data_IF_587122937498
#
_entry.id   IF_587122937498
#
_cell.length_a   1.000
_cell.length_b   1.000
_cell.length_c   1.000
_cell.angle_alpha   90.00
_cell.angle_beta   90.00
_cell.angle_gamma   90.00
#
_symmetry.space_group_name_H-M   'P 1'
#
loop_
_entity.id
_entity.type
_entity.pdbx_description
1 polymer ?
#
# COMPACT_ATOMS: atom_id res chain seq x y z
N UNK A 1 21.36 -56.15 31.26
CA UNK A 1 21.18 -54.80 31.49
C UNK A 1 21.46 -53.94 30.59
N UNK A 2 20.79 -54.84 29.02
CA UNK A 2 21.16 -53.85 27.73
C UNK A 2 20.03 -53.90 26.62
N UNK A 3 19.24 -54.65 27.11
CA UNK A 3 18.00 -54.61 26.06
C UNK A 3 16.58 -53.31 26.42
N UNK A 4 17.15 -53.07 27.93
CA UNK A 4 16.32 -51.83 28.51
C UNK A 4 16.86 -50.64 27.73
N UNK A 5 17.81 -50.30 27.88
CA UNK A 5 18.83 -49.24 27.14
C UNK A 5 18.61 -49.08 25.28
N UNK A 6 18.53 -49.63 24.60
CA UNK A 6 18.06 -50.35 23.23
C UNK A 6 17.03 -49.95 23.21
N UNK A 7 15.70 -50.13 23.91
CA UNK A 7 14.40 -49.77 23.90
C UNK A 7 14.18 -48.47 24.27
N UNK A 8 15.21 -47.93 25.54
CA UNK A 8 14.70 -46.14 25.39
C UNK A 8 15.62 -45.34 24.45
N UNK A 9 16.57 -45.56 24.07
CA UNK A 9 17.63 -44.95 23.02
C UNK A 9 16.53 -44.73 21.71
N UNK A 10 15.70 -46.09 21.27
CA UNK A 10 14.75 -46.52 20.05
C UNK A 10 13.64 -45.19 20.75
N UNK A 11 13.24 -45.18 21.92
CA UNK A 11 12.48 -44.51 22.13
C UNK A 11 12.49 -43.05 22.20
N UNK A 12 13.16 -42.22 22.36
CA UNK A 12 13.76 -41.16 22.37
C UNK A 12 14.09 -40.57 21.23
N UNK A 13 14.64 -41.57 20.42
CA UNK A 13 14.87 -41.82 18.70
C UNK A 13 13.60 -41.31 18.00
N UNK A 14 12.60 -41.70 18.42
CA UNK A 14 10.68 -42.10 17.55
C UNK A 14 10.34 -40.65 18.32
N UNK A 15 10.94 -39.95 18.85
CA UNK A 15 9.84 -39.14 20.26
C UNK A 15 10.99 -37.54 19.20
N UNK A 16 11.86 -38.17 19.49
CA UNK A 16 13.04 -36.97 19.04
C UNK A 16 12.36 -36.68 16.81
N UNK A 17 11.72 -37.61 16.45
CA UNK A 17 12.07 -37.98 15.42
C UNK A 17 10.39 -37.46 14.66
N UNK A 18 9.54 -37.69 15.96
CA UNK A 18 8.02 -36.92 15.97
C UNK A 18 7.98 -35.62 16.10
N UNK A 19 9.26 -35.18 17.17
CA UNK A 19 9.35 -33.89 17.24
C UNK A 19 9.73 -33.07 16.35
N UNK A 20 10.11 -33.45 15.01
CA UNK A 20 11.31 -32.97 14.43
C UNK A 20 10.03 -32.62 13.35
N UNK A 21 9.15 -33.88 13.02
CA UNK A 21 8.02 -33.72 12.27
C UNK A 21 7.04 -33.20 12.39
N UNK A 22 6.11 -32.58 13.48
CA UNK A 22 5.22 -31.89 14.39
C UNK A 22 5.43 -30.82 14.13
N UNK A 23 6.82 -29.88 13.89
CA UNK A 23 6.80 -28.90 13.55
C UNK A 23 6.17 -28.32 12.47
N UNK A 24 4.75 -28.23 11.72
CA UNK A 24 4.43 -28.14 10.88
C UNK A 24 5.24 -27.05 10.06
N UNK A 25 5.88 -27.33 8.65
CA UNK A 25 6.37 -26.10 7.82
C UNK A 25 5.71 -25.18 8.20
N UNK A 26 6.60 -24.04 8.65
CA UNK A 26 5.79 -22.85 9.44
C UNK A 26 5.23 -22.51 7.82
N UNK A 27 3.87 -22.95 8.21
CA UNK A 27 3.18 -22.01 7.51
C UNK A 27 3.25 -20.73 7.15
N UNK A 28 3.97 -20.33 5.89
CA UNK A 28 4.28 -18.76 5.83
C UNK A 28 2.91 -18.51 5.33
N UNK A 29 2.24 -18.04 6.04
CA UNK A 29 0.76 -17.80 5.44
C UNK A 29 0.88 -16.67 4.20
N UNK A 30 0.84 -17.44 3.13
CA UNK A 30 0.57 -16.39 1.99
C UNK A 30 -0.05 -15.48 1.97
N UNK A 31 -0.45 -14.50 3.03
CA UNK A 31 -1.62 -13.81 2.83
C UNK A 31 -1.96 -12.56 3.93
N UNK A 32 -0.42 -12.35 2.94
CA UNK A 32 -0.33 -10.63 3.64
C UNK A 32 -0.35 -9.65 2.34
N UNK A 33 -1.23 -9.72 1.44
CA UNK A 33 -1.48 -8.75 0.10
C UNK A 33 -2.25 -7.60 0.95
N UNK A 34 -1.39 -6.48 1.53
CA UNK A 34 -1.71 -5.28 0.62
C UNK A 34 -2.01 -5.29 -0.81
N UNK A 35 -3.08 -4.32 -1.27
CA UNK A 35 -3.28 -4.39 -2.67
C UNK A 35 -2.13 -4.44 -3.51
N UNK A 36 -1.72 -5.01 -4.17
CA UNK A 36 -0.70 -5.36 -5.31
C UNK A 36 -1.09 -4.23 -6.56
N UNK A 37 -0.82 -2.99 -6.52
CA UNK A 37 -0.53 -2.36 -7.74
C UNK A 37 0.44 -2.08 -8.05
N UNK A 38 0.48 -2.13 -9.59
CA UNK A 38 1.83 -1.39 -10.52
C UNK A 38 1.86 -0.21 -10.03
N UNK A 39 3.13 0.33 -9.12
CA UNK A 39 3.45 1.46 -8.91
C UNK A 39 3.37 2.52 -9.95
N UNK A 40 3.95 2.49 -11.13
CA UNK A 40 3.81 3.13 -12.62
C UNK A 40 2.13 3.66 -12.50
N UNK A 41 0.95 1.70 -12.36
CA UNK A 41 -0.40 3.01 -12.41
C UNK A 41 -1.08 3.57 -11.27
N UNK A 42 -0.67 3.23 -10.33
CA UNK A 42 -0.55 4.24 -8.96
C UNK A 42 -0.25 5.19 -9.12
N UNK A 43 0.36 5.91 -9.56
CA UNK A 43 1.27 6.91 -9.71
C UNK A 43 0.69 7.84 -10.91
N UNK A 44 0.19 7.03 -12.05
CA UNK A 44 -0.32 7.83 -13.46
C UNK A 44 -1.69 8.07 -13.06
N UNK A 45 -2.93 6.69 -12.47
CA UNK A 45 -4.01 7.03 -11.67
C UNK A 45 -4.30 8.26 -10.82
N UNK A 46 -3.28 8.23 -10.19
CA UNK A 46 -3.73 9.82 -9.13
C UNK A 46 -3.37 10.53 -10.04
N UNK A 47 -2.47 10.59 -10.22
CA UNK A 47 -2.65 11.90 -11.21
C UNK A 47 -3.28 12.30 -12.05
N UNK A 48 -3.82 11.73 -12.91
CA UNK A 48 -4.66 11.82 -13.97
C UNK A 48 -6.20 12.07 -13.17
N UNK A 49 -6.21 11.69 -12.17
CA UNK A 49 -7.61 11.36 -10.95
C UNK A 49 -7.43 12.44 -9.90
N UNK A 50 -6.30 13.22 -10.34
CA UNK A 50 -6.10 14.95 -9.51
C UNK A 50 -6.41 14.55 -7.79
N UNK A 51 -5.65 13.02 -7.94
CA UNK A 51 -5.61 12.46 -6.63
C UNK A 51 -7.33 11.13 -6.26
N UNK A 52 -7.68 11.54 -6.62
CA UNK A 52 -9.08 10.40 -6.42
C UNK A 52 -8.32 9.49 -6.37
N UNK A 53 -8.39 8.55 -7.32
CA UNK A 53 -7.52 7.29 -7.21
C UNK A 53 -6.41 7.27 -5.95
N UNK A 54 -5.74 8.20 -5.45
CA UNK A 54 -5.13 8.30 -3.78
C UNK A 54 -6.64 7.89 -3.03
N UNK A 55 -7.40 8.58 -3.07
CA UNK A 55 -8.29 8.36 -1.87
C UNK A 55 -9.11 6.84 -2.09
N UNK A 56 -9.61 6.07 -3.64
CA UNK A 56 -9.37 4.77 -3.47
C UNK A 56 -8.20 3.69 -2.81
N UNK A 57 -7.13 4.26 -3.09
CA UNK A 57 -6.09 3.43 -2.74
C UNK A 57 -6.39 3.04 -1.19
N UNK A 58 -6.04 4.24 -0.27
CA UNK A 58 -6.40 4.36 0.90
C UNK A 58 -7.79 3.82 1.50
N UNK A 59 -9.25 3.86 0.64
CA UNK A 59 -9.89 2.51 0.75
C UNK A 59 -9.70 1.53 0.96
N UNK A 60 -9.07 1.04 0.38
CA UNK A 60 -8.52 -0.43 -0.03
C UNK A 60 -8.29 -0.78 1.23
N UNK A 61 -6.77 -0.23 1.37
CA UNK A 61 -5.72 -0.44 2.14
C UNK A 61 -6.85 -0.54 3.94
N UNK A 62 -7.22 0.38 3.67
CA UNK A 62 -8.20 0.43 5.05
C UNK A 62 -9.13 -0.68 5.42
N UNK A 63 -9.57 -0.96 4.32
CA UNK A 63 -10.69 -2.50 3.75
C UNK A 63 -9.85 -3.89 4.37
N UNK A 64 -8.50 -3.77 3.81
CA UNK A 64 -7.69 -4.95 4.41
C UNK A 64 -7.17 -5.10 5.57
N UNK A 65 -6.88 -4.01 6.04
CA UNK A 65 -6.70 -3.60 7.37
C UNK A 65 -7.51 -4.08 8.71
N UNK A 66 -8.92 -3.91 7.92
CA UNK A 66 -9.95 -4.36 8.64
C UNK A 66 -10.08 -6.03 8.56
N UNK A 67 -10.13 -6.35 7.84
CA UNK A 67 -9.88 -7.80 7.41
C UNK A 67 -8.93 -8.79 8.01
N UNK A 68 -7.58 -8.09 8.14
CA UNK A 68 -6.82 -9.07 8.67
C UNK A 68 -6.20 -8.03 9.98
N UNK A 69 -6.33 -7.01 10.66
CA UNK A 69 -5.94 -6.79 11.89
C UNK A 69 -7.02 -6.42 12.64
N UNK A 70 -8.37 -7.60 12.82
CA UNK A 70 -9.42 -6.65 13.19
C UNK A 70 -9.87 -5.15 14.07
N UNK A 71 -9.12 -4.64 12.75
CA UNK A 71 -9.74 -3.02 13.24
C UNK A 71 -11.06 -2.49 13.28
N UNK A 72 -11.82 -2.17 14.43
CA UNK A 72 -13.11 -2.02 14.31
C UNK A 72 -12.88 -0.89 13.52
N UNK A 73 -13.31 -0.52 12.69
CA UNK A 73 -13.45 1.05 11.86
C UNK A 73 -14.36 1.03 10.38
N UNK A 74 -14.67 1.95 10.19
CA UNK A 74 -15.09 2.39 8.92
C UNK A 74 -14.52 2.73 7.71
N UNK A 75 -13.82 2.13 6.55
CA UNK A 75 -12.85 2.72 5.69
C UNK A 75 -13.42 3.94 4.91
N UNK A 76 -15.02 3.88 4.45
CA UNK A 76 -15.17 4.78 4.12
C UNK A 76 -15.04 6.41 4.97
N UNK A 77 -15.49 6.11 6.20
CA UNK A 77 -15.08 7.25 7.05
C UNK A 77 -13.52 7.89 7.22
N UNK A 78 -12.75 7.14 6.96
CA UNK A 78 -11.30 7.16 7.37
C UNK A 78 -10.74 7.94 6.13
N UNK A 79 -11.37 7.43 4.80
CA UNK A 79 -10.92 7.38 3.73
C UNK A 79 -11.61 9.45 3.54
N UNK A 80 -12.58 9.85 3.89
CA UNK A 80 -13.28 10.46 3.76
C UNK A 80 -12.10 12.10 4.42
N UNK A 81 -11.94 11.78 5.39
CA UNK A 81 -11.10 12.56 6.60
C UNK A 81 -9.35 11.62 6.42
N UNK A 82 -9.01 11.75 5.05
CA UNK A 82 -7.93 10.73 4.97
C UNK A 82 -6.52 11.70 5.39
N UNK A 83 -6.60 13.30 5.39
CA UNK A 83 -5.70 13.78 6.08
C UNK A 83 -5.57 13.20 7.55
N UNK A 84 -6.33 13.23 8.77
CA UNK A 84 -6.59 13.03 10.03
C UNK A 84 -5.83 11.57 9.95
N UNK A 85 -6.56 10.68 9.46
CA UNK A 85 -5.98 9.17 9.80
C UNK A 85 -5.23 8.70 8.60
N UNK A 86 -4.14 9.22 8.15
CA UNK A 86 -2.96 8.45 6.96
C UNK A 86 -1.91 8.25 7.76
N UNK A 87 -1.63 9.09 8.99
CA UNK A 87 -0.42 9.26 9.47
C UNK A 87 -0.57 7.59 10.60
N UNK A 88 -2.06 6.98 10.66
CA UNK A 88 -2.01 5.92 11.30
C UNK A 88 -2.10 4.60 10.62
N UNK A 89 -2.77 4.90 9.34
CA UNK A 89 -2.43 4.21 8.04
C UNK A 89 -1.14 3.46 7.74
N UNK A 90 -0.02 4.54 7.62
CA UNK A 90 0.79 4.52 6.66
C UNK A 90 2.06 4.14 8.73
N UNK A 91 1.74 3.86 9.61
CA UNK A 91 2.63 3.32 10.63
C UNK A 91 1.97 1.92 11.12
N UNK A 92 1.02 1.41 10.60
CA UNK A 92 0.11 -0.08 10.57
C UNK A 92 0.84 -0.68 9.39
N UNK A 93 0.67 -0.06 7.95
CA UNK A 93 1.34 -0.83 6.71
C UNK A 93 2.74 -0.76 6.88
N UNK A 94 3.34 0.19 8.09
CA UNK A 94 5.12 -0.17 7.55
C UNK A 94 5.24 -1.07 9.29
N UNK A 95 3.98 -1.18 10.18
CA UNK A 95 4.85 -2.52 10.85
C UNK A 95 4.12 -3.40 10.74
N UNK A 96 3.50 -3.86 9.95
CA UNK A 96 2.99 -4.99 9.04
C UNK A 96 4.33 -5.38 8.08
N UNK A 97 4.90 -4.55 6.66
CA UNK A 97 6.21 -4.60 6.51
C UNK A 97 7.34 -4.97 7.30
N UNK A 98 7.58 -4.53 8.02
CA UNK A 98 8.55 -5.22 8.99
C UNK A 98 8.44 -6.38 9.64
N UNK A 99 6.93 -6.62 10.02
CA UNK A 99 7.01 -7.95 10.78
C UNK A 99 6.78 -9.18 10.05
N UNK A 100 6.44 -8.78 8.18
CA UNK A 100 6.75 -10.18 7.64
C UNK A 100 8.30 -9.59 6.49
N UNK A 101 9.05 -9.05 7.64
CA UNK A 101 10.43 -9.47 7.07
C UNK A 101 10.58 -8.43 6.08
N UNK A 102 10.15 -7.41 6.15
CA UNK A 102 10.02 -6.18 4.74
C UNK A 102 11.35 -5.29 5.63
N UNK A 103 12.36 -4.23 4.37
CA UNK A 103 13.05 -3.59 4.92
C UNK A 103 11.80 -2.25 5.52
N UNK A 104 12.44 -1.79 6.84
CA UNK A 104 11.73 -0.46 6.85
C UNK A 104 11.77 0.93 5.94
N UNK A 105 11.26 1.52 5.52
CA UNK A 105 11.45 2.58 4.98
C UNK A 105 12.23 3.53 5.34
N UNK A 106 13.43 4.27 4.40
CA UNK A 106 14.28 4.88 5.23
C UNK A 106 13.08 6.13 5.57
N UNK A 107 12.35 6.47 5.03
CA UNK A 107 10.90 7.60 5.45
C UNK A 107 10.41 7.24 6.75
N UNK A 108 10.24 7.61 7.65
CA UNK A 108 9.18 7.21 8.36
C UNK A 108 8.08 7.73 8.25
N UNK A 109 7.17 6.99 9.16
CA UNK A 109 5.20 7.21 8.75
C UNK A 109 5.09 8.38 9.10
N UNK A 110 5.88 9.34 10.02
CA UNK A 110 5.11 10.61 10.30
C UNK A 110 6.17 11.65 9.06
N UNK A 111 6.99 11.35 8.20
CA UNK A 111 7.27 12.32 7.03
C UNK A 111 6.47 11.83 5.97
N UNK A 112 6.08 10.66 6.04
CA UNK A 112 5.48 10.17 4.76
C UNK A 112 4.04 10.49 4.91
N UNK A 113 3.18 10.47 5.89
CA UNK A 113 2.27 11.40 6.37
C UNK A 113 2.38 12.90 6.39
N UNK A 114 3.48 13.53 6.75
CA UNK A 114 3.67 14.89 6.23
C UNK A 114 3.74 15.71 5.27
N UNK A 115 4.47 14.42 4.12
CA UNK A 115 4.17 14.63 2.48
C UNK A 115 3.08 14.48 1.92
N UNK A 116 2.21 13.40 2.72
CA UNK A 116 0.84 13.58 1.84
C UNK A 116 -0.16 14.60 2.31
N UNK A 117 -0.13 15.18 3.83
CA UNK A 117 -0.97 16.40 4.26
C UNK A 117 -0.67 17.52 3.53
N UNK A 118 0.85 17.79 3.47
CA UNK A 118 1.51 19.18 2.65
C UNK A 118 0.68 19.12 1.28
N UNK A 119 0.93 18.27 0.67
CA UNK A 119 0.50 17.74 -0.68
C UNK A 119 -1.18 18.60 -0.85
N UNK A 120 -2.10 17.89 0.29
CA UNK A 120 -3.06 17.57 0.57
C UNK A 120 -3.69 19.44 0.50
N UNK A 121 -2.82 20.10 1.39
CA UNK A 121 -3.16 21.64 1.58
C UNK A 121 -2.45 22.22 0.39
N UNK A 122 -1.16 22.03 0.06
CA UNK A 122 -0.99 22.58 -1.07
C UNK A 122 -1.64 22.95 -2.60
N UNK A 123 -2.40 21.51 -2.80
CA UNK A 123 -3.12 21.41 -3.75
C UNK A 123 -4.51 22.09 -3.67
N UNK A 124 -4.48 22.90 -2.76
CA UNK A 124 -6.01 23.96 -2.42
C UNK A 124 -5.43 25.50 -2.74
N UNK A 125 -4.15 25.28 -2.80
CA UNK A 125 -3.89 26.74 -3.37
C UNK A 125 -3.69 27.12 -4.98
N UNK A 126 -4.58 28.41 -5.06
CA UNK A 126 -4.70 28.23 -6.79
C UNK A 126 -3.83 28.66 -7.81
N UNK A 127 -3.10 28.08 -8.20
CA UNK A 127 -2.20 28.24 -9.49
C UNK A 127 -0.98 27.15 -9.49
N UNK A 128 0.04 27.10 -10.63
CA UNK A 128 0.32 25.72 -10.90
C UNK A 128 1.58 25.70 -9.59
N UNK A 129 1.32 27.00 -8.61
CA UNK A 129 2.65 26.65 -7.42
C UNK A 129 2.24 25.40 -6.43
N UNK A 130 0.48 25.78 -6.53
CA UNK A 130 -0.39 25.02 -5.74
C UNK A 130 -0.28 23.28 -6.64
N UNK A 131 -0.56 23.30 -7.86
CA UNK A 131 -0.76 22.03 -8.62
C UNK A 131 0.50 21.54 -8.51
N UNK A 132 1.50 21.87 -8.31
CA UNK A 132 3.01 21.46 -8.49
C UNK A 132 3.26 20.61 -7.26
N UNK A 133 3.29 21.57 -6.46
CA UNK A 133 2.66 21.32 -4.91
C UNK A 133 1.95 20.19 -4.55
N UNK A 134 1.23 19.81 -4.94
CA UNK A 134 -0.45 18.91 -4.82
C UNK A 134 0.62 17.76 -5.24
N UNK A 135 0.80 17.56 -6.58
CA UNK A 135 2.28 16.42 -6.63
C UNK A 135 2.55 15.61 -4.98
N UNK A 136 2.90 16.15 -4.14
CA UNK A 136 3.63 15.45 -3.40
C UNK A 136 2.68 14.87 -2.56
N UNK A 137 1.56 14.69 -2.69
CA UNK A 137 0.03 13.72 -2.19
C UNK A 137 0.52 12.38 -3.04
N UNK A 138 1.52 11.89 -4.33
CA UNK A 138 1.89 10.72 -4.24
C UNK A 138 2.92 9.87 -4.20
N UNK A 139 3.78 11.25 -3.87
CA UNK A 139 5.19 10.40 -3.22
C UNK A 139 4.92 9.20 -2.37
N UNK A 140 4.37 9.43 -1.01
CA UNK A 140 4.15 8.09 0.29
C UNK A 140 3.30 7.48 -0.27
N UNK A 141 2.35 7.62 -0.99
CA UNK A 141 1.88 6.58 -1.57
C UNK A 141 2.42 5.28 -2.38
N UNK A 142 3.15 6.19 -3.83
CA UNK A 142 4.04 5.06 -4.77
C UNK A 142 4.95 4.61 -3.27
N UNK A 143 6.08 5.19 -2.29
CA UNK A 143 7.21 4.95 -1.41
C UNK A 143 6.67 3.86 -0.79
N UNK A 144 5.25 3.74 -0.42
CA UNK A 144 4.50 2.57 0.46
C UNK A 144 4.19 1.39 -0.19
N UNK A 145 3.87 1.39 -1.56
CA UNK A 145 3.53 0.81 -2.70
C UNK A 145 4.74 -0.37 -3.55
N UNK A 146 5.66 0.34 -3.01
CA UNK A 146 6.92 -0.22 -3.99
C UNK A 146 7.61 -1.43 -2.77
N UNK A 147 7.24 -0.92 -1.28
CA UNK A 147 7.95 -1.50 -0.37
C UNK A 147 7.18 -3.06 -0.38
N UNK A 148 5.97 -2.58 -0.29
CA UNK A 148 4.56 -4.10 -0.06
C UNK A 148 4.82 -4.69 -1.51
N UNK A 149 5.37 -4.10 -2.55
CA UNK A 149 5.55 -4.78 -3.84
C UNK A 149 6.88 -5.96 -3.72
N UNK A 150 7.73 -5.16 -3.01
CA UNK A 150 9.12 -6.09 -2.91
C UNK A 150 9.46 -6.74 -1.76
N UNK A 151 8.37 -6.66 -0.59
CA UNK A 151 8.09 -7.66 0.37
C UNK A 151 6.95 -8.87 -0.25
N UNK A 152 6.38 -8.90 -1.04
CA UNK A 152 5.52 -10.17 -1.76
C UNK A 152 6.20 -11.14 -2.82
N UNK A 153 7.73 -10.35 -3.42
CA UNK A 153 8.51 -11.48 -3.94
C UNK A 153 8.41 -11.79 -5.43
N UNK A 154 7.32 -11.05 -5.77
CA UNK A 154 6.06 -11.88 -6.94
C UNK A 154 6.09 -11.09 -8.43
N UNK A 155 6.32 -11.70 -9.33
CA UNK A 155 6.38 -11.71 -10.72
C UNK A 155 5.40 -10.63 -11.29
N UNK A 156 5.82 -9.71 -12.69
CA UNK A 156 4.83 -8.79 -12.97
C UNK A 156 3.66 -9.11 -12.98
N UNK A 157 3.13 -10.59 -13.31
CA UNK A 157 2.21 -11.30 -13.58
C UNK A 157 0.88 -11.34 -12.27
N UNK A 158 1.11 -10.58 -10.97
CA UNK A 158 0.29 -10.89 -9.66
C UNK A 158 0.03 -9.38 -9.49
N UNK A 159 0.92 -8.53 -10.15
CA UNK A 159 0.75 -6.81 -10.10
C UNK A 159 -0.50 -6.51 -10.93
N UNK A 160 -1.43 -5.62 -10.76
CA UNK A 160 -2.51 -4.85 -11.81
C UNK A 160 -1.78 -4.04 -12.04
N UNK A 161 -0.95 -4.49 -13.49
CA UNK A 161 -0.71 -3.47 -14.06
C UNK A 161 -1.00 -3.15 -15.44
N UNK A 162 -1.95 -3.99 -15.71
CA UNK A 162 -2.82 -3.88 -16.91
C UNK A 162 -4.02 -2.73 -16.73
N UNK A 163 -3.67 -1.70 -17.69
CA UNK A 163 -4.49 -0.72 -17.68
C UNK A 163 -6.09 -0.96 -18.59
N UNK A 164 -7.11 -1.25 -17.58
CA UNK A 164 -8.21 -0.96 -18.32
C UNK A 164 -8.97 -0.07 -19.31
N UNK A 165 -10.32 -0.71 -20.18
CA UNK A 165 -10.34 0.60 -21.04
C UNK A 165 -10.72 1.77 -20.37
N UNK A 166 -11.45 1.57 -19.64
CA UNK A 166 -11.88 2.35 -18.38
C UNK A 166 -10.61 3.37 -17.16
N UNK A 167 -9.88 2.76 -17.64
CA UNK A 167 -8.73 3.73 -17.54
C UNK A 167 -8.14 4.49 -18.60
N UNK A 168 -7.83 4.08 -19.23
CA UNK A 168 -7.83 4.50 -20.64
C UNK A 168 -8.86 6.32 -21.20
N UNK A 169 -10.41 5.91 -20.86
CA UNK A 169 -11.00 6.87 -20.57
C UNK A 169 -10.91 7.97 -19.32
N UNK A 170 -10.79 7.27 -18.39
CA UNK A 170 -10.33 8.46 -17.20
C UNK A 170 -9.21 9.32 -17.79
N UNK A 171 -7.82 8.58 -18.37
CA UNK A 171 -6.36 9.12 -18.42
C UNK A 171 -7.47 10.57 -19.63
N UNK A 172 -7.89 10.18 -21.08
CA UNK A 172 -8.14 10.90 -21.96
C UNK A 172 -8.80 11.86 -21.39
N UNK A 173 -9.97 11.63 -20.36
CA UNK A 173 -10.78 13.08 -20.39
C UNK A 173 -10.20 13.64 -19.61
N UNK A 174 -9.31 13.28 -18.19
CA UNK A 174 -8.64 14.02 -17.51
C UNK A 174 -7.51 14.80 -17.86
N UNK A 175 -7.31 14.47 -19.03
CA UNK A 175 -6.10 15.09 -19.41
C UNK A 175 -6.94 16.18 -20.06
N UNK A 176 -7.96 16.11 -21.28
CA UNK A 176 -9.14 16.56 -21.99
C UNK A 176 -9.33 18.28 -20.69
N UNK A 177 -9.82 17.96 -20.02
CA UNK A 177 -10.45 18.70 -18.68
C UNK A 177 -9.06 19.62 -18.02
N UNK A 178 -7.87 19.24 -18.31
CA UNK A 178 -6.89 19.81 -17.81
C UNK A 178 -6.69 20.91 -18.73
N UNK A 179 -6.63 20.81 -20.06
CA UNK A 179 -6.66 21.65 -21.03
C UNK A 179 -7.54 22.43 -20.69
N UNK A 180 -8.59 22.05 -20.87
CA UNK A 180 -9.82 23.14 -20.99
C UNK A 180 -9.50 24.00 -19.68
N UNK A 181 -9.08 23.59 -18.59
CA UNK A 181 -9.38 24.78 -17.02
C UNK A 181 -8.14 25.54 -17.39
N UNK A 182 -7.11 24.95 -18.26
CA UNK A 182 -5.51 26.06 -18.16
C UNK A 182 -6.22 26.88 -19.24
N UNK A 183 -6.52 26.95 -20.30
CA UNK A 183 -7.15 27.28 -21.81
C UNK A 183 -8.15 28.60 -21.41
N UNK A 184 -9.10 28.34 -20.49
CA UNK A 184 -9.89 28.72 -19.78
C UNK A 184 -9.48 30.18 -18.84
N UNK A 185 -8.16 29.51 -17.72
CA UNK A 185 -7.51 30.81 -17.24
C UNK A 185 -6.64 31.87 -18.20
N UNK A 186 -6.34 31.29 -18.88
CA UNK A 186 -5.75 31.94 -19.89
C UNK A 186 -6.85 33.25 -20.71
N UNK A 187 -7.78 32.25 -21.61
CA UNK A 187 -8.90 33.24 -21.93
C UNK A 187 -9.75 34.28 -21.43
N UNK A 188 -10.15 33.83 -20.39
CA UNK A 188 -10.72 35.10 -18.90
C UNK A 188 -9.72 36.46 -18.26
N UNK A 189 -8.28 36.09 -19.09
CA UNK A 189 -7.27 37.19 -18.21
C UNK A 189 -6.92 38.11 -19.28
N UNK A 190 -7.99 38.22 -20.60
CA UNK A 190 -8.30 39.07 -21.53
C UNK A 190 -9.41 39.99 -21.72
#
# INVERSE_FOLDING_TARGET
MSNYDEKLDQQIDLEASQKTESTPPVSRIQNTVFFQVGTVKLAMMCFFSFGFYGLFWIWKNWKYLKQHSNVQCLPWVRTLFSPLWVFSLFRFMIAEIVEHGGQRPSLGPGLLATSYIVGNLASRIPGIFGDVLGLFIILPLVMLQQQINALNGGDEHTKNTKFSPINWVLLVLSGLLWTLSYASTYVFKH
#
